data_IF_617439765776
#
_entry.id   IF_617439765776
#
_cell.length_a   1.000
_cell.length_b   1.000
_cell.length_c   1.000
_cell.angle_alpha   90.00
_cell.angle_beta   90.00
_cell.angle_gamma   90.00
#
_symmetry.space_group_name_H-M   'P 1'
#
loop_
_entity.id
_entity.type
_entity.pdbx_description
1 polymer ?
#
# COMPACT_ATOMS: atom_id res chain seq x y z
N UNK A 1 28.48 14.29 -4.02
CA UNK A 1 27.54 13.78 -4.55
C UNK A 1 26.59 13.57 -3.54
N UNK A 2 25.35 14.45 -3.31
CA UNK A 2 24.57 13.59 -2.64
C UNK A 2 23.77 12.52 -2.78
N UNK A 3 24.09 10.85 -2.42
CA UNK A 3 23.74 10.05 -2.15
C UNK A 3 22.27 9.95 -1.97
N UNK A 4 21.56 10.73 -2.35
CA UNK A 4 19.99 10.29 -2.39
C UNK A 4 19.65 9.28 -2.44
N UNK A 5 19.30 8.39 -1.12
CA UNK A 5 18.92 7.21 -1.21
C UNK A 5 17.43 6.99 -1.44
N UNK A 6 17.06 6.19 -2.68
CA UNK A 6 15.56 6.28 -3.16
C UNK A 6 15.04 5.80 -2.38
N UNK A 7 13.82 6.20 -1.68
CA UNK A 7 12.74 5.75 -1.35
C UNK A 7 11.54 5.88 -1.95
N UNK A 8 11.03 4.36 -2.17
CA UNK A 8 10.19 3.78 -3.36
C UNK A 8 8.57 4.32 -2.40
N UNK A 9 7.99 5.20 -3.33
CA UNK A 9 6.30 5.59 -2.43
C UNK A 9 5.34 4.44 -2.94
N UNK A 10 4.73 3.75 -2.57
CA UNK A 10 3.82 2.33 -2.35
C UNK A 10 3.09 2.72 -2.22
N UNK A 11 1.49 2.58 -2.66
CA UNK A 11 0.69 2.83 -2.63
C UNK A 11 -0.18 1.19 -2.37
N UNK A 12 -0.89 0.71 -1.73
CA UNK A 12 -1.43 -0.44 -0.98
C UNK A 12 -2.67 -0.41 -0.38
N UNK A 13 -3.56 -0.96 -1.64
CA UNK A 13 -4.86 -1.20 -1.75
C UNK A 13 -5.36 -2.25 -0.64
N UNK A 14 -6.12 -2.15 0.25
CA UNK A 14 -5.92 -3.42 1.48
C UNK A 14 -8.03 -3.47 1.85
N UNK A 15 -7.89 -4.58 1.68
CA UNK A 15 -9.39 -4.76 2.12
C UNK A 15 -9.27 -4.95 3.06
N UNK A 16 -11.01 -4.36 3.49
CA UNK A 16 -11.45 -3.96 5.01
C UNK A 16 -11.56 -5.03 6.02
N UNK A 17 -11.60 -6.66 5.35
CA UNK A 17 -12.07 -7.65 6.58
C UNK A 17 -10.45 -8.32 6.32
N UNK A 18 -9.55 -8.93 5.57
CA UNK A 18 -8.53 -9.76 6.16
C UNK A 18 -7.39 -8.84 6.07
N UNK A 19 -6.89 -8.09 4.99
CA UNK A 19 -5.92 -7.18 5.32
C UNK A 19 -5.54 -6.23 5.76
N UNK A 20 -6.78 -5.13 5.85
CA UNK A 20 -6.72 -4.31 6.98
C UNK A 20 -6.59 -4.60 8.65
N UNK A 21 -7.09 -5.77 8.43
CA UNK A 21 -7.15 -6.17 9.70
C UNK A 21 -5.88 -6.86 10.14
N UNK A 22 -5.37 -6.78 9.34
CA UNK A 22 -3.79 -8.02 9.15
C UNK A 22 -2.81 -6.95 9.54
N UNK A 23 -2.90 -5.58 8.83
CA UNK A 23 -1.93 -4.58 8.96
C UNK A 23 -2.51 -3.57 10.23
N UNK A 24 -3.63 -4.00 11.27
CA UNK A 24 -4.17 -3.43 12.46
C UNK A 24 -3.28 -4.10 13.35
N UNK A 25 -3.46 -5.58 13.03
CA UNK A 25 -2.84 -6.47 14.14
C UNK A 25 -1.03 -6.40 13.65
N UNK A 26 -0.41 -5.70 12.76
CA UNK A 26 0.83 -5.61 13.04
C UNK A 26 0.87 -4.21 13.79
N UNK A 27 0.00 -3.34 13.39
CA UNK A 27 0.48 -2.12 14.60
C UNK A 27 0.31 -2.23 16.23
N UNK A 28 -0.57 -3.83 16.36
CA UNK A 28 -0.74 -3.90 17.75
C UNK A 28 0.22 -4.18 18.18
N UNK A 29 1.22 -5.50 17.38
CA UNK A 29 2.12 -6.61 17.44
C UNK A 29 3.38 -5.51 17.59
N UNK A 30 3.25 -4.21 16.95
CA UNK A 30 4.78 -3.28 17.02
C UNK A 30 5.57 -3.94 15.95
N UNK A 31 5.13 -4.45 15.26
CA UNK A 31 6.07 -4.77 13.95
C UNK A 31 6.27 -3.76 13.01
N UNK A 32 7.71 -3.52 13.40
CA UNK A 32 8.31 -2.67 12.55
C UNK A 32 8.36 -2.61 10.92
N UNK A 33 7.99 -1.57 9.92
CA UNK A 33 8.45 -1.85 8.59
C UNK A 33 8.44 -0.22 8.25
N UNK A 34 9.01 -0.97 6.91
CA UNK A 34 9.69 0.66 6.15
C UNK A 34 8.31 1.80 6.21
N UNK A 35 8.30 3.07 6.47
CA UNK A 35 7.25 3.75 6.48
C UNK A 35 7.19 4.42 4.95
N UNK A 36 6.83 3.82 4.07
CA UNK A 36 7.06 3.52 2.17
C UNK A 36 5.78 3.37 1.67
N UNK A 37 4.89 3.25 3.00
CA UNK A 37 3.71 2.33 2.08
C UNK A 37 2.75 3.42 2.29
N UNK A 38 1.56 3.84 1.69
CA UNK A 38 0.51 4.24 2.39
C UNK A 38 -1.06 3.68 1.82
N UNK A 39 -1.30 3.06 2.84
CA UNK A 39 -2.33 2.23 2.17
C UNK A 39 -3.81 3.01 2.30
N UNK A 40 -4.95 2.39 1.18
CA UNK A 40 -6.02 2.84 0.97
C UNK A 40 -6.85 1.55 1.22
N UNK A 41 -8.11 2.13 2.17
CA UNK A 41 -8.84 1.02 2.61
C UNK A 41 -9.79 0.90 1.19
N UNK A 42 -10.11 -0.29 0.83
CA UNK A 42 -11.01 -1.00 -0.09
C UNK A 42 -12.25 -1.57 0.81
N UNK A 43 -13.62 -1.97 0.01
CA UNK A 43 -14.05 -3.31 1.07
C UNK A 43 -14.04 -4.69 1.09
N UNK A 44 -13.67 -4.62 -0.56
CA UNK A 44 -12.94 -6.19 -1.26
C UNK A 44 -11.81 -5.48 -1.71
N UNK A 45 -10.95 -6.74 -2.02
CA UNK A 45 -10.01 -6.46 -2.91
C UNK A 45 -10.35 -6.65 -4.20
N UNK A 46 -11.56 -7.11 -4.89
CA UNK A 46 -12.53 -7.13 -6.05
C UNK A 46 -12.93 -5.93 -6.22
N UNK A 47 -13.04 -4.84 -5.66
CA UNK A 47 -13.25 -3.41 -6.26
C UNK A 47 -12.05 -2.63 -6.72
N UNK A 48 -10.88 -2.98 -6.53
CA UNK A 48 -9.67 -2.58 -7.29
C UNK A 48 -9.26 -3.08 -8.48
N UNK A 49 -10.02 -2.09 -9.77
CA UNK A 49 -10.04 -2.79 -10.83
C UNK A 49 -8.77 -1.90 -11.38
N UNK A 50 -7.84 -2.35 -12.70
CA UNK A 50 -6.82 -2.25 -12.93
C UNK A 50 -6.38 -0.90 -13.30
N UNK A 51 -7.72 -0.13 -13.59
CA UNK A 51 -7.51 1.12 -13.69
C UNK A 51 -7.33 2.10 -12.57
N UNK A 52 -7.77 1.60 -11.15
CA UNK A 52 -6.52 2.11 -10.09
C UNK A 52 -5.33 1.90 -10.19
N UNK A 53 -4.86 0.93 -10.21
CA UNK A 53 -3.90 0.97 -10.57
C UNK A 53 -2.48 1.46 -11.43
N UNK A 54 -3.13 1.25 -12.52
CA UNK A 54 -2.42 2.55 -14.21
C UNK A 54 -2.63 3.88 -13.40
N UNK A 55 -3.54 4.31 -12.45
CA UNK A 55 -4.02 5.14 -12.22
C UNK A 55 -2.84 5.94 -11.27
N UNK A 56 -2.46 4.92 -9.87
CA UNK A 56 -1.77 5.03 -9.31
C UNK A 56 0.20 5.04 -10.00
N UNK A 57 0.25 4.34 -10.45
CA UNK A 57 1.67 4.66 -11.47
C UNK A 57 1.84 5.90 -11.99
N UNK A 58 0.92 6.23 -13.08
CA UNK A 58 0.66 7.45 -13.37
C UNK A 58 0.65 8.86 -12.31
N UNK A 59 0.43 8.38 -11.37
CA UNK A 59 0.35 9.53 -10.29
C UNK A 59 1.86 9.59 -9.22
N UNK A 60 2.93 8.98 -9.83
CA UNK A 60 4.59 9.01 -9.42
C UNK A 60 3.92 7.73 -7.92
N UNK A 61 3.05 6.52 -8.48
CA UNK A 61 3.60 5.58 -7.13
C UNK A 61 5.09 5.04 -7.83
N UNK A 62 5.71 4.34 -7.08
CA UNK A 62 6.89 3.33 -7.71
C UNK A 62 6.79 2.05 -7.48
N UNK A 63 5.41 1.77 -6.60
CA UNK A 63 4.85 0.73 -6.75
C UNK A 63 3.60 0.78 -6.04
N UNK A 64 3.10 -0.55 -6.26
CA UNK A 64 1.94 -0.76 -6.20
C UNK A 64 1.10 -1.80 -5.37
N UNK A 65 0.34 -2.12 -4.38
CA UNK A 65 0.14 -3.24 -3.44
C UNK A 65 -0.99 -3.81 -3.18
N UNK A 66 -1.15 -4.89 -3.69
CA UNK A 66 -3.30 -5.55 -3.23
C UNK A 66 -3.52 -6.37 -2.76
N UNK A 67 -4.02 -6.04 -1.72
CA UNK A 67 -3.88 -7.15 -0.48
C UNK A 67 -5.41 -7.28 -0.11
N UNK A 68 -5.85 -8.56 -0.50
CA UNK A 68 -7.05 -9.22 -0.21
C UNK A 68 -7.40 -9.95 1.07
#
# INVERSE_FOLDING_TARGET
>A
MKNDTFEPRIIAFMCNWCTYGAADLAGVSRLQYPPNIRPVRVMCSATVSPHHILRALQSNADGVLVGG
#
